data_IF_147319475924
#
_entry.id   IF_147319475924
#
_cell.length_a   1.000
_cell.length_b   1.000
_cell.length_c   1.000
_cell.angle_alpha   90.00
_cell.angle_beta   90.00
_cell.angle_gamma   90.00
#
_symmetry.space_group_name_H-M   'P 1'
#
loop_
_entity.id
_entity.type
_entity.pdbx_description
1 polymer ?
#
# COMPACT_ATOMS: atom_id res chain seq x y z
N UNK A 1 -4.10 -9.29 -11.46
CA UNK A 1 -3.50 -8.43 -10.05
C UNK A 1 -2.02 -8.64 -10.40
N UNK A 2 -0.97 -7.85 -10.78
CA UNK A 2 0.34 -7.36 -10.63
C UNK A 2 0.79 -6.84 -9.41
N UNK A 3 2.27 -7.35 -9.02
CA UNK A 3 2.60 -7.28 -8.00
C UNK A 3 4.36 -6.88 -8.28
N UNK A 4 4.69 -5.43 -7.99
CA UNK A 4 6.25 -5.14 -8.24
C UNK A 4 6.58 -4.42 -6.49
N UNK A 5 8.01 -5.34 -6.54
CA UNK A 5 8.98 -5.07 -5.50
C UNK A 5 9.47 -4.11 -5.55
N UNK A 6 9.49 -2.87 -4.50
CA UNK A 6 10.46 -2.05 -4.53
C UNK A 6 11.76 -2.37 -4.03
N UNK A 7 13.15 -1.28 -4.04
CA UNK A 7 14.04 -1.40 -3.53
C UNK A 7 13.89 -1.52 -2.29
N UNK A 8 13.35 -1.16 -1.47
CA UNK A 8 12.85 -2.04 -0.14
C UNK A 8 12.01 -3.24 0.02
N UNK A 9 12.97 -3.87 0.58
CA UNK A 9 12.78 -5.52 0.91
C UNK A 9 11.65 -5.56 1.83
N UNK A 10 9.98 -5.94 0.70
CA UNK A 10 8.56 -6.28 1.66
C UNK A 10 8.01 -5.01 1.34
N UNK A 11 8.36 -4.33 0.59
CA UNK A 11 7.31 -2.71 0.22
C UNK A 11 6.86 -3.45 -0.94
N UNK A 12 5.66 -3.25 -1.41
CA UNK A 12 5.15 -3.82 -2.38
C UNK A 12 4.25 -2.59 -3.53
N UNK A 13 4.29 -2.57 -4.40
CA UNK A 13 3.58 -1.91 -5.03
C UNK A 13 2.34 -3.54 -5.85
N UNK A 14 0.71 -2.51 -5.73
CA UNK A 14 0.67 -3.87 -6.30
C UNK A 14 -0.96 -3.29 -7.23
N UNK A 15 -1.10 -3.86 -8.59
CA UNK A 15 -1.90 -3.15 -9.02
C UNK A 15 -3.05 -3.95 -9.28
N UNK A 16 -4.00 -4.00 -9.21
CA UNK A 16 -5.14 -4.86 -9.08
C UNK A 16 -6.14 -4.88 -10.53
N UNK A 17 -6.54 -5.86 -11.09
CA UNK A 17 -7.07 -6.72 -12.26
C UNK A 17 -8.41 -5.32 -12.69
N UNK A 18 -8.62 -4.42 -13.40
CA UNK A 18 -9.84 -3.33 -13.59
C UNK A 18 -10.81 -3.98 -14.59
N UNK A 19 -12.06 -4.26 -14.33
CA UNK A 19 -13.27 -4.34 -15.18
C UNK A 19 -13.74 -3.21 -15.94
N UNK A 20 -13.65 -2.25 -16.79
CA UNK A 20 -14.45 -1.44 -17.00
C UNK A 20 -15.56 -1.57 -18.00
N UNK A 21 -16.44 -0.95 -17.78
CA UNK A 21 -17.53 -1.07 -18.99
C UNK A 21 -18.39 0.26 -18.54
N UNK A 22 -19.93 0.59 -19.57
CA UNK A 22 -20.19 1.22 -20.02
C UNK A 22 -21.28 1.89 -18.81
N UNK A 23 -21.13 1.20 -17.59
CA UNK A 23 -21.73 1.16 -16.15
C UNK A 23 -20.92 2.01 -15.22
N UNK A 24 -19.36 1.56 -15.48
CA UNK A 24 -18.29 1.85 -14.81
C UNK A 24 -16.80 0.88 -14.77
N UNK A 25 -16.90 0.49 -13.06
CA UNK A 25 -15.65 -0.46 -13.23
C UNK A 25 -16.08 -1.71 -12.14
N UNK A 26 -15.70 -2.40 -12.10
CA UNK A 26 -15.28 -3.94 -10.85
C UNK A 26 -13.50 -4.25 -10.93
N UNK A 27 -13.57 -4.25 -9.67
CA UNK A 27 -11.81 -4.59 -9.29
C UNK A 27 -11.73 -5.32 -7.69
N UNK A 28 -11.42 -6.66 -7.93
CA UNK A 28 -10.76 -7.16 -6.62
C UNK A 28 -9.87 -6.59 -6.09
N UNK A 29 -9.80 -5.74 -4.99
CA UNK A 29 -9.27 -5.11 -4.46
C UNK A 29 -8.46 -5.60 -3.40
N UNK A 30 -9.35 -6.99 -2.62
CA UNK A 30 -8.19 -7.96 -1.60
C UNK A 30 -9.25 -9.44 -1.68
N UNK A 31 -8.02 -10.39 -1.68
CA UNK A 31 -8.38 -11.20 -1.55
C UNK A 31 -7.14 -12.10 -1.06
N UNK A 32 -7.57 -12.80 0.73
CA UNK A 32 -6.30 -13.14 1.33
C UNK A 32 -5.54 -14.18 0.90
N UNK A 33 -6.05 -15.10 -0.19
CA UNK A 33 -5.82 -16.27 -0.73
C UNK A 33 -4.86 -16.09 -1.79
N UNK A 34 -5.18 -15.31 -2.28
CA UNK A 34 -4.39 -14.25 -3.91
C UNK A 34 -2.82 -13.88 -3.27
N UNK A 35 -3.34 -13.04 -2.45
CA UNK A 35 -2.26 -12.00 -1.46
C UNK A 35 -1.31 -12.81 -1.23
N UNK A 36 -1.74 -13.96 -0.24
CA UNK A 36 -0.71 -14.83 0.35
C UNK A 36 0.20 -15.61 -0.62
N UNK A 37 -0.39 -15.74 -2.08
CA UNK A 37 0.24 -16.45 -2.95
C UNK A 37 1.25 -15.51 -3.39
N UNK A 38 0.92 -14.31 -4.03
CA UNK A 38 1.62 -13.03 -4.07
C UNK A 38 3.32 -12.97 -3.32
N UNK A 39 3.24 -13.51 -2.02
CA UNK A 39 4.21 -13.17 -0.81
C UNK A 39 4.24 -12.15 -0.28
N UNK A 40 2.66 -11.93 -0.23
CA UNK A 40 2.09 -11.07 0.81
C UNK A 40 1.31 -11.47 2.37
N UNK A 41 2.06 -11.98 3.29
CA UNK A 41 1.93 -12.79 4.39
C UNK A 41 1.10 -11.79 5.24
N UNK A 42 0.64 -10.82 5.38
CA UNK A 42 -0.18 -10.18 6.24
C UNK A 42 -1.58 -10.64 5.97
N UNK A 43 -2.60 -11.13 7.49
CA UNK A 43 -3.59 -10.61 7.61
C UNK A 43 -4.09 -9.97 8.29
N UNK A 44 -4.99 -8.63 6.90
CA UNK A 44 -5.09 -8.07 7.35
C UNK A 44 -6.42 -7.76 8.29
N UNK A 45 -6.79 -7.46 9.45
CA UNK A 45 -7.86 -7.38 10.62
C UNK A 45 -8.76 -6.40 10.74
N UNK A 46 -8.33 -4.81 10.37
CA UNK A 46 -8.48 -3.93 10.61
C UNK A 46 -8.74 -2.55 9.16
N UNK A 47 -9.52 -2.16 9.30
CA UNK A 47 -9.53 -1.37 7.92
C UNK A 47 -10.03 0.30 8.75
N UNK A 48 -8.94 1.04 8.15
CA UNK A 48 -9.09 2.70 8.74
C UNK A 48 -9.71 3.45 7.36
N UNK A 49 -10.20 4.25 7.45
CA UNK A 49 -10.16 5.48 6.05
C UNK A 49 -10.52 6.93 6.80
N UNK A 50 -9.68 7.16 6.11
CA UNK A 50 -9.21 9.07 6.35
C UNK A 50 -9.25 9.65 4.92
N UNK A 51 -9.96 11.39 5.40
CA UNK A 51 -10.27 11.71 4.58
C UNK A 51 -9.18 13.30 4.52
N UNK A 52 -8.63 13.34 3.51
CA UNK A 52 -7.51 15.33 3.90
C UNK A 52 -7.91 15.49 2.95
N UNK A 53 -7.80 17.13 2.53
CA UNK A 53 -7.64 18.50 2.10
C UNK A 53 -6.41 18.16 0.97
N UNK A 54 -6.80 19.18 0.28
CA UNK A 54 -5.30 19.04 -0.72
C UNK A 54 -3.94 19.75 -0.08
N UNK A 55 -2.69 19.01 0.12
CA UNK A 55 -2.05 19.93 0.91
C UNK A 55 -1.48 18.97 2.57
N UNK A 56 -2.37 18.69 2.56
CA UNK A 56 -2.07 17.75 4.17
C UNK A 56 -1.56 16.79 4.18
N UNK A 57 -0.25 16.64 4.90
CA UNK A 57 0.84 16.22 5.21
C UNK A 57 0.65 15.58 6.76
N UNK A 58 0.61 14.16 6.30
CA UNK A 58 0.64 12.89 7.47
C UNK A 58 1.97 12.43 7.44
N UNK A 59 2.02 12.35 9.02
CA UNK A 59 3.16 11.06 8.66
C UNK A 59 4.44 12.43 9.46
N UNK A 60 5.81 10.95 9.65
CA UNK A 60 5.84 9.48 9.48
C UNK A 60 5.33 8.97 10.47
N UNK A 61 4.80 7.40 10.73
CA UNK A 61 3.84 7.19 11.67
C UNK A 61 4.72 5.97 11.23
N UNK A 62 4.58 4.76 12.57
CA UNK A 62 5.03 3.41 12.96
C UNK A 62 4.76 3.29 14.21
N UNK A 63 5.00 1.88 14.70
CA UNK A 63 4.97 1.33 15.99
C UNK A 63 5.83 -0.12 15.92
N UNK A 64 6.56 0.08 17.14
CA UNK A 64 7.79 -0.64 17.38
C UNK A 64 7.11 -1.90 17.87
N UNK A 65 7.96 -2.80 17.82
CA UNK A 65 7.71 -4.44 18.32
C UNK A 65 7.72 -3.82 19.28
N UNK A 66 6.68 -5.06 20.12
CA UNK A 66 6.09 -5.95 19.85
C UNK A 66 4.81 -5.68 18.78
N UNK A 67 4.10 -4.68 18.65
CA UNK A 67 3.09 -4.00 18.27
C UNK A 67 3.22 -3.11 16.33
N UNK A 68 4.30 -4.01 15.63
CA UNK A 68 4.61 -3.58 14.17
C UNK A 68 2.95 -3.71 13.60
N UNK A 69 2.67 -3.19 12.49
CA UNK A 69 1.73 -3.82 11.74
C UNK A 69 1.77 -3.24 10.26
N UNK A 70 1.70 -4.19 9.76
CA UNK A 70 1.60 -4.47 8.54
C UNK A 70 0.49 -3.32 8.00
N UNK A 71 0.90 -2.36 6.92
CA UNK A 71 -0.54 -2.04 5.95
C UNK A 71 -1.09 -2.04 4.77
N UNK A 72 -1.73 -2.12 4.29
CA UNK A 72 -2.36 -2.08 2.29
C UNK A 72 -3.29 -0.88 2.45
N UNK A 73 -2.21 0.19 1.89
CA UNK A 73 -2.93 1.07 1.63
C UNK A 73 -3.44 1.60 -0.01
N UNK A 74 -4.79 2.02 0.01
CA UNK A 74 -5.48 2.47 -1.05
C UNK A 74 -5.89 3.47 -1.21
N UNK A 75 -5.76 4.01 -2.31
CA UNK A 75 -6.95 5.47 -2.69
C UNK A 75 -8.33 5.54 -3.29
N UNK A 76 -9.50 5.37 -2.56
CA UNK A 76 -10.69 5.27 -3.03
C UNK A 76 -11.52 6.83 -3.73
N UNK A 77 -10.71 8.05 -3.76
CA UNK A 77 -11.18 9.17 -4.19
C UNK A 77 -9.71 10.21 -4.39
N UNK A 78 -9.04 11.20 -5.66
CA UNK A 78 -8.21 11.52 -5.73
C UNK A 78 -7.20 10.81 -5.50
N UNK A 79 -5.33 11.46 -4.55
CA UNK A 79 -4.45 10.62 -5.16
C UNK A 79 -3.75 11.33 -4.20
N UNK A 80 -2.68 10.53 -3.35
CA UNK A 80 -1.93 10.69 -2.24
C UNK A 80 -0.37 10.38 -2.86
N UNK A 81 0.75 10.96 -2.34
CA UNK A 81 1.89 10.10 -2.65
C UNK A 81 2.67 9.58 -1.36
N UNK A 82 2.19 8.45 -1.35
CA UNK A 82 2.73 7.68 -0.09
C UNK A 82 3.97 7.41 -0.85
N UNK A 83 4.65 7.43 0.80
CA UNK A 83 5.83 7.67 1.31
C UNK A 83 6.59 6.49 2.52
N UNK A 84 7.11 5.49 1.61
CA UNK A 84 7.72 4.45 3.02
C UNK A 84 9.32 4.59 3.03
N UNK A 85 9.73 5.16 4.18
CA UNK A 85 11.45 4.96 5.29
C UNK A 85 11.68 4.00 5.82
N UNK A 86 12.62 2.96 5.47
CA UNK A 86 12.99 1.17 5.94
C UNK A 86 13.65 1.78 7.25
N UNK A 87 13.20 1.95 8.38
CA UNK A 87 13.39 2.26 9.75
C UNK A 87 14.15 1.11 10.38
N UNK A 88 14.19 -0.25 9.95
CA UNK A 88 14.53 -1.38 10.14
C UNK A 88 16.25 -1.51 10.45
N UNK A 89 16.72 -1.64 12.45
CA UNK A 89 17.84 -1.72 12.32
C UNK A 89 18.72 -2.84 12.09
N UNK A 90 19.96 -2.77 11.21
CA UNK A 90 20.69 -3.96 10.05
C UNK A 90 20.14 -4.28 9.03
N UNK A 91 18.74 -3.31 8.29
CA UNK A 91 18.63 -3.62 6.89
C UNK A 91 19.32 -3.11 6.41
N UNK A 92 20.02 -3.46 4.74
CA UNK A 92 20.88 -2.95 3.89
C UNK A 92 19.91 -1.54 3.46
N UNK A 93 18.84 -1.53 3.62
CA UNK A 93 18.53 -0.40 2.83
C UNK A 93 18.06 0.34 4.48
N UNK A 94 18.54 0.31 5.24
CA UNK A 94 17.96 1.35 6.44
C UNK A 94 18.43 2.91 6.41
N UNK A 95 17.24 3.73 6.79
CA UNK A 95 17.08 5.08 5.95
C UNK A 95 17.00 5.64 5.05
N UNK A 96 16.87 4.33 3.97
CA UNK A 96 16.55 5.03 2.66
C UNK A 96 14.72 4.44 2.19
N UNK A 97 14.55 5.50 1.06
CA UNK A 97 13.17 5.76 0.86
C UNK A 97 12.28 4.98 -0.04
N UNK A 98 11.21 4.40 -0.48
CA UNK A 98 10.48 4.70 -1.86
C UNK A 98 9.37 5.21 -2.06
N UNK A 99 8.92 5.14 -2.86
CA UNK A 99 7.66 6.17 -3.08
C UNK A 99 6.74 5.91 -4.30
N UNK A 100 5.13 5.84 -3.95
CA UNK A 100 4.35 5.58 -5.15
C UNK A 100 3.54 6.64 -4.96
N UNK A 101 2.71 6.77 -6.31
CA UNK A 101 1.24 7.63 -6.48
C UNK A 101 0.55 6.60 -6.20
N UNK A 102 -0.41 6.65 -5.67
CA UNK A 102 -1.85 5.99 -5.29
C UNK A 102 -3.29 6.35 -5.44
N UNK A 103 -3.58 6.45 -6.85
CA UNK A 103 -4.55 7.26 -6.82
C UNK A 103 -5.90 6.23 -7.21
N UNK A 104 -7.37 6.90 -7.09
CA UNK A 104 -8.81 6.44 -7.44
C UNK A 104 -8.78 6.04 -9.08
N UNK A 105 -7.69 6.28 -9.86
CA UNK A 105 -7.33 6.14 -11.36
C UNK A 105 -6.59 5.45 -11.38
N UNK A 106 -5.35 5.11 -11.10
CA UNK A 106 -4.29 3.91 -10.83
C UNK A 106 -4.88 2.89 -10.37
N UNK A 107 -5.74 2.58 -9.09
CA UNK A 107 -6.39 1.50 -8.52
C UNK A 107 -5.26 0.66 -7.89
N UNK A 108 -3.79 1.66 -7.95
CA UNK A 108 -2.53 1.04 -7.16
C UNK A 108 -3.08 1.06 -5.75
N UNK A 109 -2.07 -0.18 -4.68
CA UNK A 109 -2.13 -0.40 -3.38
C UNK A 109 -0.59 -0.48 -3.03
N UNK A 110 -0.38 0.44 -2.17
CA UNK A 110 0.85 -0.32 -0.90
C UNK A 110 1.05 -1.04 -0.34
N UNK A 111 1.67 -1.91 -0.06
CA UNK A 111 1.69 -3.21 1.16
C UNK A 111 3.00 -2.57 1.50
N UNK A 112 3.33 -1.99 2.98
CA UNK A 112 4.20 -1.19 3.81
C UNK A 112 4.27 -2.67 5.11
#
# INVERSE_FOLDING_TARGET
MEVVETEIAGVKVITPRVFRDARGYFAETYNAARYKAAGIPADFVQDNESLSQKGVLRGLHWQAAPHTQAKLVRVVRGAVWDVVVDIRAGSPTFGKFTAAMLSAENANLAEI
#
